data_IF_814315500857
#
_entry.id   IF_814315500857
#
_cell.length_a   1.000
_cell.length_b   1.000
_cell.length_c   1.000
_cell.angle_alpha   90.00
_cell.angle_beta   90.00
_cell.angle_gamma   90.00
#
_symmetry.space_group_name_H-M   'P 1'
#
loop_
_entity.id
_entity.type
_entity.pdbx_description
1 polymer ?
#
# COMPACT_ATOMS: atom_id res chain seq x y z
N UNK A 1 -8.80 -54.16 11.97
CA UNK A 1 -9.36 -53.56 12.57
C UNK A 1 -8.76 -52.12 13.36
N UNK A 2 -8.57 -50.96 12.88
CA UNK A 2 -7.54 -49.71 13.94
C UNK A 2 -8.51 -49.41 14.62
N UNK A 3 -8.07 -48.94 16.03
CA UNK A 3 -8.89 -48.54 17.05
C UNK A 3 -9.10 -46.67 16.55
N UNK A 4 -10.05 -46.21 17.56
CA UNK A 4 -10.82 -45.30 17.63
C UNK A 4 -9.88 -43.93 18.35
N UNK A 5 -9.74 -42.81 17.33
CA UNK A 5 -9.28 -41.57 17.56
C UNK A 5 -10.08 -41.03 18.27
N UNK A 6 -9.50 -40.83 19.74
CA UNK A 6 -10.18 -39.66 20.66
C UNK A 6 -10.27 -38.24 19.82
N UNK A 7 -11.30 -37.54 19.63
CA UNK A 7 -11.78 -35.97 19.36
C UNK A 7 -11.33 -35.66 20.36
N UNK A 8 -9.88 -34.68 20.21
CA UNK A 8 -9.60 -33.59 21.28
C UNK A 8 -10.70 -31.92 21.01
N UNK A 9 -11.50 -31.53 22.15
CA UNK A 9 -12.21 -30.20 21.65
C UNK A 9 -10.94 -29.20 21.80
N UNK A 10 -11.53 -28.21 21.04
CA UNK A 10 -10.75 -26.93 21.46
C UNK A 10 -9.52 -26.25 21.20
N UNK A 11 -9.37 -25.78 19.79
CA UNK A 11 -8.43 -25.12 19.20
C UNK A 11 -9.63 -24.52 18.48
N UNK A 12 -9.53 -23.30 19.17
CA UNK A 12 -10.18 -21.89 18.40
C UNK A 12 -9.32 -21.71 17.67
N UNK A 13 -9.54 -21.45 16.43
CA UNK A 13 -9.20 -20.51 14.77
C UNK A 13 -8.80 -19.30 15.17
N UNK A 14 -7.85 -19.14 16.56
CA UNK A 14 -7.65 -17.28 16.09
C UNK A 14 -7.62 -16.88 15.07
N UNK A 15 -7.68 -16.69 14.30
CA UNK A 15 -7.80 -16.33 12.76
C UNK A 15 -6.49 -14.87 13.49
N UNK A 16 -5.12 -14.76 13.60
CA UNK A 16 -4.37 -14.09 13.81
C UNK A 16 -4.77 -13.06 11.81
N UNK A 17 -4.90 -11.73 12.94
CA UNK A 17 -4.99 -10.80 11.56
C UNK A 17 -3.76 -11.25 10.19
N UNK A 18 -4.25 -11.94 9.18
CA UNK A 18 -2.56 -11.56 8.40
C UNK A 18 -1.86 -10.28 8.26
N UNK A 19 -1.20 -10.89 8.80
CA UNK A 19 -0.07 -9.33 8.61
C UNK A 19 0.07 -9.34 7.36
N UNK A 20 -0.89 -7.99 6.37
CA UNK A 20 -1.30 -8.36 5.39
C UNK A 20 -0.18 -8.27 4.30
N UNK A 21 0.56 -9.53 3.79
CA UNK A 21 1.37 -9.02 2.58
C UNK A 21 1.32 -7.91 1.72
N UNK A 22 2.01 -7.00 1.37
CA UNK A 22 2.10 -5.65 1.42
C UNK A 22 0.78 -5.68 0.08
N UNK A 23 0.11 -4.69 0.66
CA UNK A 23 -1.54 -4.34 -0.44
C UNK A 23 -0.74 -3.23 -1.23
N UNK A 24 -1.64 -3.50 -2.48
CA UNK A 24 -1.75 -2.09 -3.31
C UNK A 24 -3.45 -3.03 -3.86
N UNK A 25 -4.01 -1.61 -2.93
CA UNK A 25 -5.70 -1.39 -3.45
C UNK A 25 -6.20 -0.06 -4.29
N UNK A 26 -7.30 -0.40 -5.15
CA UNK A 26 -8.39 0.73 -5.68
C UNK A 26 -8.58 1.39 -4.50
N UNK A 27 -8.34 2.77 -4.44
CA UNK A 27 -9.15 3.48 -3.84
C UNK A 27 -9.73 4.86 -4.14
N UNK A 28 -10.44 4.66 -5.33
CA UNK A 28 -11.19 5.58 -6.47
C UNK A 28 -12.66 6.56 -5.35
N UNK A 29 -13.33 5.88 -4.47
CA UNK A 29 -14.24 6.35 -3.93
C UNK A 29 -13.81 7.03 -3.13
N UNK A 30 -12.38 6.70 -2.03
CA UNK A 30 -12.30 8.06 -1.31
C UNK A 30 -11.38 8.44 -1.63
N UNK A 31 -10.76 9.35 -2.89
CA UNK A 31 -9.74 9.47 -3.34
C UNK A 31 -9.73 10.92 -3.18
N UNK A 32 -10.43 11.59 -3.13
CA UNK A 32 -10.94 13.42 -2.51
C UNK A 32 -11.00 13.36 -1.17
N UNK A 33 -10.81 12.24 -0.45
CA UNK A 33 -10.81 12.32 0.86
C UNK A 33 -9.44 12.09 1.66
N UNK A 34 -9.10 13.23 2.22
CA UNK A 34 -8.16 13.07 3.18
C UNK A 34 -8.35 12.14 4.25
N UNK A 35 -9.49 11.57 5.24
CA UNK A 35 -9.26 12.10 6.62
C UNK A 35 -10.32 10.28 5.94
N UNK A 36 -10.74 9.76 4.92
CA UNK A 36 -10.80 8.24 4.50
C UNK A 36 -9.76 7.65 3.84
N UNK A 37 -8.92 8.56 3.24
CA UNK A 37 -7.22 7.94 2.94
C UNK A 37 -6.52 7.62 4.05
N UNK A 38 -6.62 8.31 5.05
CA UNK A 38 -5.65 8.12 6.21
C UNK A 38 -6.08 6.63 7.09
N UNK A 39 -7.77 6.96 7.13
CA UNK A 39 -8.19 5.93 8.04
C UNK A 39 -8.08 4.43 7.26
N UNK A 40 -8.26 4.43 6.09
CA UNK A 40 -7.92 3.11 5.13
C UNK A 40 -6.02 3.16 5.00
N UNK A 41 -5.15 4.25 5.46
CA UNK A 41 -3.93 3.90 4.91
C UNK A 41 -3.86 3.10 6.93
N UNK A 42 -4.53 3.44 7.41
CA UNK A 42 -4.19 2.85 9.21
C UNK A 42 -4.62 1.39 8.91
N UNK A 43 -6.06 1.65 8.45
CA UNK A 43 -6.26 -0.12 8.36
C UNK A 43 -5.24 -0.99 7.69
N UNK A 44 -4.41 -0.54 6.69
CA UNK A 44 -3.64 -1.30 6.24
C UNK A 44 -2.19 -1.43 7.00
N UNK A 45 -1.54 -0.50 7.14
CA UNK A 45 -0.83 -0.74 7.67
C UNK A 45 -0.31 -0.45 9.03
N UNK A 46 -1.30 -0.55 10.07
CA UNK A 46 -1.52 -0.75 11.18
C UNK A 46 -0.89 0.72 11.85
N UNK A 47 -0.46 1.54 11.45
CA UNK A 47 0.11 2.92 11.76
C UNK A 47 -0.79 3.84 11.23
N UNK A 48 -0.67 5.01 12.49
CA UNK A 48 -1.41 6.15 12.57
C UNK A 48 -1.03 6.89 11.31
N UNK A 49 -1.03 7.20 10.12
CA UNK A 49 -0.95 7.83 9.08
C UNK A 49 -1.51 9.52 8.92
N UNK A 50 -0.59 10.39 8.43
CA UNK A 50 -0.93 11.40 7.93
C UNK A 50 -0.52 11.68 6.27
N UNK A 51 -1.43 12.28 5.43
CA UNK A 51 -1.27 12.17 4.32
C UNK A 51 -0.47 13.84 3.62
N UNK A 52 0.45 13.60 3.05
CA UNK A 52 0.80 15.16 2.70
C UNK A 52 -0.07 16.07 1.85
N UNK A 53 -0.47 17.05 1.98
CA UNK A 53 -1.03 18.18 1.70
C UNK A 53 -0.89 18.26 -0.26
N UNK A 54 0.61 18.63 0.19
CA UNK A 54 0.67 18.73 -1.92
C UNK A 54 1.26 17.03 -2.26
N UNK A 55 0.59 17.28 -3.75
CA UNK A 55 0.78 16.06 -4.67
C UNK A 55 2.58 16.41 -4.93
N UNK A 56 3.16 15.24 -5.09
CA UNK A 56 4.92 14.97 -5.54
C UNK A 56 4.10 14.27 -7.02
N UNK A 57 5.15 14.97 -7.87
CA UNK A 57 5.85 14.56 -9.62
C UNK A 57 6.82 13.35 -9.47
N UNK A 58 7.12 11.94 -9.45
CA UNK A 58 7.62 11.44 -9.28
C UNK A 58 8.57 11.87 -10.07
N UNK A 59 10.23 11.29 -10.01
CA UNK A 59 11.34 11.60 -10.85
C UNK A 59 11.71 9.93 -11.42
N UNK A 60 12.82 9.64 -12.27
CA UNK A 60 12.80 8.67 -13.12
C UNK A 60 14.30 8.31 -12.00
N UNK A 61 14.20 7.27 -11.71
CA UNK A 61 15.09 6.19 -10.60
C UNK A 61 14.93 7.12 -9.06
N UNK A 62 14.26 8.06 -8.75
CA UNK A 62 13.79 8.40 -7.57
C UNK A 62 13.53 7.69 -6.10
N UNK A 63 14.53 7.69 -5.14
CA UNK A 63 14.17 6.40 -4.07
C UNK A 63 13.61 7.40 -3.29
N UNK A 64 12.47 6.54 -2.72
CA UNK A 64 11.38 7.18 -2.01
C UNK A 64 12.06 7.07 -0.60
N UNK A 65 11.95 7.88 0.20
CA UNK A 65 12.54 7.87 1.55
C UNK A 65 11.78 6.99 2.84
N UNK A 66 12.35 6.60 3.28
CA UNK A 66 11.92 5.32 4.90
C UNK A 66 11.17 6.07 5.49
N UNK A 67 10.65 6.79 6.04
CA UNK A 67 9.52 7.57 6.76
C UNK A 67 8.19 7.19 5.96
N UNK A 68 7.86 7.10 4.72
CA UNK A 68 6.79 6.95 3.91
C UNK A 68 6.52 5.76 4.15
N UNK A 69 4.98 5.72 4.66
CA UNK A 69 4.68 4.03 5.11
C UNK A 69 3.64 3.90 3.80
N UNK A 70 3.02 5.08 3.18
CA UNK A 70 1.90 4.58 2.18
C UNK A 70 2.47 5.37 0.84
N UNK A 71 1.53 5.32 0.15
CA UNK A 71 1.41 6.16 -1.64
C UNK A 71 0.17 5.93 -1.79
N UNK A 72 -0.62 7.11 -2.03
CA UNK A 72 -1.55 7.44 -2.77
C UNK A 72 -1.49 7.79 -4.31
N UNK A 73 -1.63 6.94 -5.23
CA UNK A 73 -0.74 6.97 -6.36
C UNK A 73 -2.16 6.92 -7.91
N UNK A 74 -2.09 8.59 -8.58
CA UNK A 74 -3.12 8.52 -9.35
C UNK A 74 -2.74 8.11 -10.97
N UNK A 75 -3.66 6.84 -11.23
CA UNK A 75 -3.82 5.83 -12.50
C UNK A 75 -3.43 6.62 -13.23
N UNK A 76 -4.00 7.39 -13.69
CA UNK A 76 -4.20 8.58 -14.99
C UNK A 76 -3.38 9.92 -14.48
N UNK A 77 -2.12 9.66 -15.33
CA UNK A 77 -0.86 10.45 -14.85
C UNK A 77 0.16 10.24 -15.78
N UNK A 78 1.26 11.13 -15.81
CA UNK A 78 2.28 10.72 -16.74
C UNK A 78 2.64 9.25 -16.42
N UNK A 79 3.30 8.55 -17.86
CA UNK A 79 4.04 7.48 -18.01
C UNK A 79 4.92 7.43 -16.87
N UNK A 80 4.65 6.19 -16.08
CA UNK A 80 5.06 6.07 -15.05
C UNK A 80 5.33 4.60 -13.92
N UNK A 81 5.95 4.29 -13.60
CA UNK A 81 6.25 2.97 -12.26
C UNK A 81 6.43 3.05 -11.53
N UNK A 82 5.74 2.81 -10.36
CA UNK A 82 6.24 2.82 -8.57
C UNK A 82 6.82 1.19 -8.78
N UNK A 83 8.00 0.95 -8.17
CA UNK A 83 8.10 -0.39 -7.41
C UNK A 83 8.70 -0.45 -6.56
N UNK A 84 7.71 -1.61 -5.83
CA UNK A 84 8.25 -1.47 -4.36
C UNK A 84 8.84 -2.71 -3.97
N UNK A 85 10.25 -3.03 -3.47
CA UNK A 85 10.93 -4.29 -3.05
C UNK A 85 11.04 -4.82 -1.55
N UNK A 86 10.42 -6.00 -1.50
CA UNK A 86 10.08 -6.32 -0.49
C UNK A 86 10.37 -7.92 -0.29
N UNK A 87 9.51 -8.68 0.35
CA UNK A 87 9.64 -10.31 0.03
C UNK A 87 8.52 -10.55 -1.43
N UNK A 88 7.93 -9.66 -1.48
CA UNK A 88 7.80 -10.08 -3.14
C UNK A 88 8.05 -8.65 -3.88
N UNK A 89 8.34 -8.37 -5.35
CA UNK A 89 7.84 -7.18 -5.80
C UNK A 89 6.53 -6.87 -6.21
N UNK A 90 6.54 -5.73 -5.86
CA UNK A 90 4.99 -4.95 -5.95
C UNK A 90 5.27 -3.40 -7.24
N UNK A 91 4.49 -3.65 -8.10
CA UNK A 91 4.14 -2.85 -9.27
C UNK A 91 3.19 -1.82 -9.38
N UNK A 92 2.84 -0.61 -9.63
CA UNK A 92 2.09 -0.04 -10.10
C UNK A 92 2.63 1.06 -11.02
N UNK A 93 1.71 0.83 -12.35
CA UNK A 93 1.87 1.45 -13.60
C UNK A 93 0.97 2.71 -13.60
N UNK A 94 1.54 3.84 -14.02
CA UNK A 94 0.83 5.25 -14.46
C UNK A 94 0.76 5.61 -15.83
N UNK A 95 -0.07 5.93 -16.25
CA UNK A 95 0.19 6.02 -17.83
C UNK A 95 -1.53 6.74 -18.23
N UNK A 96 -1.84 7.77 -19.50
CA UNK A 96 -3.10 7.86 -20.28
C UNK A 96 -3.61 6.53 -20.27
N UNK A 97 -2.87 5.94 -20.68
CA UNK A 97 -3.46 4.38 -21.14
C UNK A 97 -3.77 3.17 -20.39
N UNK A 98 -3.64 3.74 -18.96
CA UNK A 98 -3.96 2.78 -17.54
C UNK A 98 -4.94 2.88 -17.31
N UNK A 99 -6.10 3.61 -17.67
CA UNK A 99 -7.42 4.06 -17.17
C UNK A 99 -7.50 5.10 -16.30
N UNK A 100 -8.49 5.35 -15.69
CA UNK A 100 -8.90 6.29 -14.42
C UNK A 100 -8.76 5.75 -13.25
N UNK A 101 -8.19 6.88 -12.15
CA UNK A 101 -8.47 6.27 -10.67
C UNK A 101 -7.42 6.25 -9.69
N UNK A 102 -7.21 6.33 -8.61
CA UNK A 102 -6.16 6.05 -7.76
C UNK A 102 -6.17 4.54 -7.29
N UNK A 103 -4.60 4.05 -6.70
CA UNK A 103 -4.59 3.21 -6.15
C UNK A 103 -3.55 3.55 -4.62
N UNK A 104 -3.78 2.82 -3.55
CA UNK A 104 -2.70 3.02 -2.49
C UNK A 104 -2.27 1.41 -2.24
N UNK A 105 -0.67 1.95 -2.18
CA UNK A 105 0.35 1.33 -1.67
C UNK A 105 1.00 1.35 -0.37
N UNK A 106 0.96 0.19 0.02
CA UNK A 106 1.88 0.30 1.42
C UNK A 106 3.00 0.03 1.44
N UNK A 107 3.33 0.67 2.48
CA UNK A 107 5.59 0.51 2.35
C UNK A 107 5.91 0.51 3.56
N UNK A 108 6.54 -1.17 4.00
CA UNK A 108 6.68 -1.73 5.20
C UNK A 108 7.64 -1.08 5.59
N UNK A 109 8.33 -1.06 6.56
CA UNK A 109 10.03 -0.55 6.78
C UNK A 109 11.18 -0.95 6.78
N UNK A 110 11.16 -2.32 5.91
CA UNK A 110 12.12 -3.46 5.20
C UNK A 110 12.50 -3.10 3.82
N UNK A 111 10.53 -2.43 3.34
CA UNK A 111 10.95 -2.07 1.69
C UNK A 111 11.64 -1.03 1.07
N UNK A 112 11.86 -1.35 -0.18
CA UNK A 112 12.64 0.14 -0.68
C UNK A 112 11.70 0.55 -1.81
N UNK A 113 11.48 1.77 -1.89
CA UNK A 113 10.22 2.26 -3.24
C UNK A 113 11.15 3.31 -4.48
N UNK A 114 11.10 2.62 -5.42
CA UNK A 114 11.92 3.31 -6.54
C UNK A 114 10.75 3.53 -7.62
N UNK A 115 10.71 4.74 -8.04
CA UNK A 115 9.81 5.36 -9.16
C UNK A 115 10.61 5.38 -10.40
N UNK A 116 9.82 4.99 -11.30
CA UNK A 116 10.43 5.27 -12.67
C UNK A 116 9.29 6.57 -13.46
N UNK A 117 10.03 7.18 -14.20
CA UNK A 117 9.06 8.43 -15.11
C UNK A 117 8.38 9.19 -14.37
N UNK A 118 7.47 9.89 -14.28
CA UNK A 118 6.71 10.99 -13.81
C UNK A 118 5.11 10.38 -12.98
N UNK A 119 5.12 9.49 -12.49
CA UNK A 119 3.66 9.44 -11.85
C UNK A 119 3.15 10.35 -10.79
N UNK A 120 2.38 10.87 -10.44
CA UNK A 120 1.43 12.07 -9.64
C UNK A 120 1.08 10.80 -8.21
N UNK A 121 1.69 11.44 -7.22
CA UNK A 121 1.85 10.41 -6.15
C UNK A 121 1.16 11.76 -5.04
N UNK A 122 1.25 11.05 -3.80
CA UNK A 122 1.27 11.60 -2.28
C UNK A 122 1.15 10.89 -1.40
N UNK A 123 2.33 11.57 -0.31
CA UNK A 123 2.92 10.50 0.93
C UNK A 123 2.05 10.29 1.50
N UNK A 124 2.01 8.80 2.39
CA UNK A 124 1.59 9.03 3.85
C UNK A 124 2.79 8.95 4.65
N UNK A 125 3.04 9.83 6.23
CA UNK A 125 4.26 9.39 6.95
C UNK A 125 3.21 9.31 8.27
N UNK A 126 3.96 8.63 8.92
CA UNK A 126 3.48 8.53 10.68
C UNK A 126 3.43 9.74 11.35
N UNK A 127 2.51 9.82 12.02
CA UNK A 127 1.60 10.94 12.73
C UNK A 127 2.96 10.63 14.03
N UNK A 128 3.87 11.69 14.42
CA UNK A 128 4.26 12.06 15.48
C UNK A 128 3.72 12.32 16.82
#
# INVERSE_FOLDING_TARGET
MPPPTDKIPGVASAELPSIGEGQIIRVDEIALNDRKLEEKAKELSGEDLIIDAQETIGKPFQRIDRPVRAILIRIHSDTGLIRIYGRSIRVVATGPDRGVGFAMAVVRPDEDTIVHGHPSMRFFHQRR
#
